data_IF_357834264188
#
_entry.id   IF_357834264188
#
_cell.length_a   1.000
_cell.length_b   1.000
_cell.length_c   1.000
_cell.angle_alpha   90.00
_cell.angle_beta   90.00
_cell.angle_gamma   90.00
#
_symmetry.space_group_name_H-M   'P 1'
#
loop_
_entity.id
_entity.type
_entity.pdbx_description
1 polymer ?
#
# COMPACT_ATOMS: atom_id res chain seq x y z
N UNK A 1 -2.91 -9.96 -5.69
CA UNK A 1 -2.81 -9.59 -4.99
C UNK A 1 -2.20 -10.67 -4.49
N UNK A 2 -1.42 -10.38 -3.10
CA UNK A 2 -0.39 -11.90 -2.69
C UNK A 2 -0.54 -11.12 -0.86
N UNK A 3 -0.53 -12.34 -0.20
CA UNK A 3 -0.10 -12.00 0.93
C UNK A 3 1.19 -13.05 1.57
N UNK A 4 1.66 -13.89 0.90
CA UNK A 4 3.21 -14.77 0.97
C UNK A 4 4.13 -14.55 -0.47
N UNK A 5 5.14 -15.08 0.20
CA UNK A 5 6.33 -14.78 -1.20
C UNK A 5 5.94 -16.09 -2.39
N UNK A 6 5.98 -17.24 -1.80
CA UNK A 6 5.39 -18.07 -3.17
C UNK A 6 4.13 -16.82 -4.35
N UNK A 7 2.88 -16.46 -3.61
CA UNK A 7 2.08 -16.09 -4.42
C UNK A 7 2.63 -14.63 -5.22
N UNK A 8 3.74 -14.32 -4.35
CA UNK A 8 4.39 -12.52 -5.32
C UNK A 8 5.19 -13.15 -6.35
N UNK A 9 6.03 -14.45 -6.05
CA UNK A 9 6.79 -14.74 -7.59
C UNK A 9 5.87 -15.84 -8.90
N UNK A 10 4.79 -16.10 -8.36
CA UNK A 10 3.62 -16.78 -9.08
C UNK A 10 2.98 -15.25 -9.88
N UNK A 11 2.95 -14.28 -9.06
CA UNK A 11 2.09 -12.94 -9.72
C UNK A 11 3.16 -12.68 -10.69
N UNK A 12 4.84 -12.22 -10.35
CA UNK A 12 5.61 -12.02 -11.11
C UNK A 12 5.85 -12.72 -12.42
N UNK A 13 6.15 -13.72 -12.30
CA UNK A 13 6.11 -15.28 -13.43
C UNK A 13 5.47 -14.88 -14.05
N UNK A 14 3.84 -14.51 -13.68
CA UNK A 14 2.50 -14.51 -14.79
C UNK A 14 2.71 -13.02 -15.18
N UNK A 15 3.72 -12.21 -15.09
CA UNK A 15 3.55 -10.90 -15.96
C UNK A 15 3.34 -9.58 -14.97
N UNK A 16 2.92 -10.14 -14.07
CA UNK A 16 2.69 -8.51 -13.17
C UNK A 16 3.43 -7.97 -12.97
N UNK A 17 3.30 -6.34 -13.35
CA UNK A 17 4.33 -5.05 -13.05
C UNK A 17 4.30 -4.69 -11.78
N UNK A 18 3.43 -5.05 -11.13
CA UNK A 18 3.17 -4.17 -9.60
C UNK A 18 2.35 -5.79 -8.55
N UNK A 19 2.87 -5.96 -7.48
CA UNK A 19 2.37 -6.44 -6.48
C UNK A 19 1.56 -5.93 -4.84
N UNK A 20 0.08 -6.17 -5.68
CA UNK A 20 -0.76 -5.93 -4.31
C UNK A 20 -0.65 -6.96 -3.09
N UNK A 21 0.13 -5.98 -2.04
CA UNK A 21 0.10 -6.57 -0.52
C UNK A 21 -0.99 -6.69 0.24
N UNK A 22 -1.94 -7.78 0.42
CA UNK A 22 -3.10 -7.74 1.01
C UNK A 22 -3.82 -8.36 1.98
N UNK A 23 -4.19 -8.46 3.19
CA UNK A 23 -4.66 -7.61 3.57
C UNK A 23 -3.73 -6.79 4.32
N UNK A 24 -3.34 -5.02 4.07
CA UNK A 24 -1.98 -5.11 4.42
C UNK A 24 -1.89 -5.15 6.21
N UNK A 25 -3.61 -4.33 6.60
CA UNK A 25 -3.40 -4.69 7.90
C UNK A 25 -3.22 -5.83 8.70
N UNK A 26 -2.85 -7.44 8.27
CA UNK A 26 -2.52 -8.09 9.19
C UNK A 26 -1.10 -8.33 8.60
N UNK A 27 -0.36 -7.23 8.15
CA UNK A 27 0.92 -7.23 7.83
C UNK A 27 1.78 -5.92 8.79
N UNK A 28 3.08 -5.77 8.90
CA UNK A 28 3.74 -4.49 9.47
C UNK A 28 4.63 -4.29 8.20
N UNK A 29 5.48 -2.98 8.36
CA UNK A 29 5.96 -2.34 7.44
C UNK A 29 7.50 -3.16 7.35
N UNK A 30 7.53 -4.11 8.66
CA UNK A 30 8.87 -4.68 8.57
C UNK A 30 8.70 -5.97 7.73
N UNK A 31 7.32 -6.58 7.91
CA UNK A 31 6.85 -7.57 6.76
C UNK A 31 7.53 -7.26 5.45
N UNK A 32 7.26 -5.66 5.74
CA UNK A 32 6.89 -5.87 3.47
C UNK A 32 8.68 -5.74 3.34
N UNK A 33 9.52 -4.66 4.27
CA UNK A 33 10.65 -4.84 4.19
C UNK A 33 11.60 -6.58 3.86
N UNK A 34 10.78 -7.39 4.51
CA UNK A 34 11.52 -8.59 4.52
C UNK A 34 11.01 -9.41 3.02
N UNK A 35 10.10 -9.11 2.82
CA UNK A 35 9.58 -9.76 1.36
C UNK A 35 10.00 -9.10 0.24
N UNK A 36 10.52 -7.76 0.16
CA UNK A 36 11.19 -6.99 -0.89
C UNK A 36 12.86 -7.54 -0.88
N UNK A 37 13.32 -8.11 0.09
CA UNK A 37 14.39 -8.46 0.21
C UNK A 37 14.61 -9.93 -0.54
N UNK A 38 13.39 -10.56 -0.58
CA UNK A 38 13.66 -11.70 -1.72
C UNK A 38 13.19 -11.39 -2.65
N UNK A 39 12.49 -10.74 -3.02
CA UNK A 39 11.91 -9.80 -4.88
C UNK A 39 12.84 -9.35 -5.74
N UNK A 40 12.82 -9.75 -6.67
CA UNK A 40 13.54 -8.91 -8.22
C UNK A 40 14.24 -7.77 -7.74
N UNK A 41 14.57 -7.22 -7.98
CA UNK A 41 15.17 -5.18 -7.32
C UNK A 41 14.08 -5.05 -8.06
N UNK A 42 13.66 -3.88 -7.25
CA UNK A 42 13.03 -2.22 -8.04
C UNK A 42 11.42 -3.04 -8.19
N UNK A 43 11.34 -4.39 -7.61
CA UNK A 43 9.54 -4.74 -7.63
C UNK A 43 8.54 -4.35 -6.45
N UNK A 44 7.44 -3.31 -7.99
CA UNK A 44 6.78 -2.14 -6.98
C UNK A 44 6.23 -2.78 -6.04
N UNK A 45 5.76 -2.85 -4.61
CA UNK A 45 4.93 -3.43 -3.67
C UNK A 45 3.35 -1.90 -3.34
N UNK A 46 2.77 -2.39 -3.43
CA UNK A 46 1.39 -1.71 -2.93
C UNK A 46 0.80 -2.25 -1.61
N UNK A 47 0.80 -1.89 -0.13
CA UNK A 47 0.29 -2.33 0.77
C UNK A 47 -1.50 -1.56 0.44
N UNK A 48 -2.51 -2.72 0.73
CA UNK A 48 -3.62 -2.51 0.12
C UNK A 48 -4.40 -2.92 1.49
N UNK A 49 -5.28 -2.62 2.44
CA UNK A 49 -5.97 -3.02 3.10
C UNK A 49 -5.82 -2.16 4.41
N UNK A 50 -6.54 -0.95 5.12
CA UNK A 50 -6.63 -0.69 6.49
C UNK A 50 -5.28 0.18 6.40
N UNK A 51 -5.21 1.01 5.33
CA UNK A 51 -4.09 2.08 5.16
C UNK A 51 -4.74 3.45 4.96
N UNK A 52 -4.35 3.76 6.22
CA UNK A 52 -5.01 5.18 6.39
C UNK A 52 -3.30 6.61 6.70
N UNK A 53 -3.94 7.79 6.82
CA UNK A 53 -2.85 8.84 6.43
C UNK A 53 -1.78 8.27 7.26
N UNK A 54 -1.96 7.81 8.50
CA UNK A 54 -0.64 7.51 9.96
C UNK A 54 -0.32 6.34 9.64
N UNK A 55 -0.17 5.52 8.38
CA UNK A 55 0.36 4.54 8.13
C UNK A 55 1.09 4.84 7.28
N UNK A 56 1.20 5.72 6.37
CA UNK A 56 1.55 6.02 5.18
C UNK A 56 3.15 6.24 5.01
N UNK A 57 3.68 6.79 6.20
CA UNK A 57 5.29 7.22 6.16
C UNK A 57 5.79 6.20 6.85
N UNK A 58 5.98 5.47 7.93
CA UNK A 58 5.92 4.12 7.97
C UNK A 58 6.19 3.12 6.78
N UNK A 59 5.12 2.85 6.04
CA UNK A 59 5.06 2.05 4.80
C UNK A 59 5.92 2.49 3.80
N UNK A 60 6.38 3.92 3.65
CA UNK A 60 7.00 4.34 2.60
C UNK A 60 8.43 4.39 2.81
N UNK A 61 8.71 4.76 3.83
CA UNK A 61 10.20 3.85 4.79
C UNK A 61 10.51 2.83 4.49
N UNK A 62 10.03 1.67 4.60
CA UNK A 62 9.51 0.31 4.26
C UNK A 62 10.12 -0.09 3.11
N UNK A 63 9.43 0.87 1.97
CA UNK A 63 9.79 0.55 0.64
C UNK A 63 8.75 0.16 -0.37
N UNK A 64 7.15 0.78 0.49
CA UNK A 64 6.24 0.73 -0.43
C UNK A 64 6.01 1.51 -1.94
N UNK A 65 6.10 1.18 -3.05
CA UNK A 65 5.69 1.67 -3.69
C UNK A 65 5.06 2.75 -4.21
N UNK A 66 3.60 2.47 -3.29
CA UNK A 66 2.49 3.19 -3.44
C UNK A 66 1.39 2.55 -2.48
N UNK A 67 0.20 2.92 -2.96
CA UNK A 67 -1.18 2.29 -1.79
C UNK A 67 -2.51 2.38 -2.53
N UNK A 68 -3.10 1.13 -2.26
CA UNK A 68 -4.50 1.22 -2.54
C UNK A 68 -4.95 1.85 -1.65
N UNK A 69 -6.16 2.25 -1.34
CA UNK A 69 -7.00 3.23 -0.63
C UNK A 69 -8.41 2.73 -0.37
N UNK A 70 -8.66 2.15 0.27
CA UNK A 70 -10.43 1.67 0.00
C UNK A 70 -10.92 2.71 1.08
N UNK A 71 -11.70 2.04 2.56
CA UNK A 71 -12.39 2.63 3.23
C UNK A 71 -12.02 3.95 3.97
N UNK A 72 -10.41 4.15 3.96
CA UNK A 72 -10.04 5.32 4.23
C UNK A 72 -9.99 6.60 3.52
N UNK A 73 -10.68 5.99 2.38
CA UNK A 73 -11.10 7.69 1.44
C UNK A 73 -12.65 7.59 0.96
N UNK A 74 -13.25 6.08 0.61
CA UNK A 74 -14.90 6.43 0.50
C UNK A 74 -15.29 5.08 1.71
N UNK A 75 -16.98 5.41 2.05
CA UNK A 75 -17.79 3.87 1.98
C UNK A 75 -19.14 4.57 1.69
N UNK A 76 -19.49 3.62 1.30
CA UNK A 76 -21.49 3.91 1.10
C UNK A 76 -21.84 5.03 2.55
N UNK A 77 -22.80 5.99 1.52
CA UNK A 77 -23.28 6.85 1.97
C UNK A 77 -22.58 8.09 2.58
N UNK A 78 -21.43 8.17 2.52
CA UNK A 78 -20.36 9.49 2.32
C UNK A 78 -20.86 10.78 1.26
N UNK A 79 -20.95 11.83 1.53
CA UNK A 79 -20.89 12.71 0.58
C UNK A 79 -19.35 12.96 -0.15
N UNK A 80 -19.63 13.95 -1.22
CA UNK A 80 -18.42 13.92 -1.91
C UNK A 80 -17.30 15.15 -1.45
N UNK A 81 -17.68 15.85 -0.51
CA UNK A 81 -17.23 16.50 0.50
C UNK A 81 -16.02 15.79 1.47
N UNK A 82 -16.99 15.12 2.04
CA UNK A 82 -16.35 14.28 2.71
C UNK A 82 -15.16 13.09 2.62
N UNK A 83 -15.17 12.65 1.09
CA UNK A 83 -14.59 12.04 0.07
C UNK A 83 -13.21 12.90 0.16
N UNK A 84 -13.45 14.69 -0.81
CA UNK A 84 -12.57 15.38 -0.81
C UNK A 84 -11.61 15.78 0.19
N UNK A 85 -12.36 16.02 1.32
CA UNK A 85 -10.99 16.07 2.90
C UNK A 85 -10.81 15.00 3.10
N UNK A 86 -10.68 13.12 2.76
CA UNK A 86 -10.00 12.49 3.13
C UNK A 86 -9.53 12.28 2.17
N UNK A 87 -9.25 12.43 0.98
CA UNK A 87 -8.30 12.32 -0.18
C UNK A 87 -7.20 13.48 -0.39
N UNK A 88 -7.78 14.58 0.46
CA UNK A 88 -6.37 16.14 0.67
C UNK A 88 -5.48 15.70 1.86
N UNK A 89 -6.11 14.65 2.60
CA UNK A 89 -5.69 14.29 4.41
C UNK A 89 -4.73 13.07 3.81
N UNK A 90 -4.77 12.17 2.69
CA UNK A 90 -4.29 11.17 2.49
C UNK A 90 -2.76 11.49 1.74
N UNK A 91 -3.27 12.68 0.70
CA UNK A 91 -2.45 13.42 -0.56
C UNK A 91 -1.39 14.40 0.45
N UNK A 92 -1.89 14.98 1.57
CA UNK A 92 -0.86 15.29 2.54
C UNK A 92 0.21 14.77 3.06
N UNK A 93 -0.42 13.31 3.56
CA UNK A 93 0.45 12.63 3.94
C UNK A 93 1.56 11.70 3.10
N UNK A 94 1.48 11.39 2.20
CA UNK A 94 2.21 10.97 0.94
C UNK A 94 3.11 11.93 0.76
N UNK A 95 2.67 13.55 0.51
CA UNK A 95 3.78 14.74 0.62
C UNK A 95 4.72 15.02 1.66
N UNK A 96 4.12 14.92 2.56
CA UNK A 96 4.48 15.17 3.94
C UNK A 96 5.93 13.85 4.19
N UNK A 97 6.06 12.56 4.29
CA UNK A 97 6.56 11.85 3.59
C UNK A 97 7.48 11.25 2.81
N UNK A 98 7.72 12.10 2.00
CA UNK A 98 8.61 12.14 0.42
C UNK A 98 9.26 14.08 0.46
N UNK A 99 9.37 14.15 1.82
CA UNK A 99 10.31 15.05 1.72
C UNK A 99 11.01 15.14 3.08
#
# INVERSE_FOLDING_TARGET
GFATPSEAFRLLAAGADALKLFPAEAFSPAVLRAMLAVLPARTPVLPVGGIGPEAIGPWLAAGAAGFGIGSALFRPGIGADDASQRAARLVSAVRAALV
#
